data_IF_581520238278
#
_entry.id   IF_581520238278
#
_cell.length_a   1.000
_cell.length_b   1.000
_cell.length_c   1.000
_cell.angle_alpha   90.00
_cell.angle_beta   90.00
_cell.angle_gamma   90.00
#
_symmetry.space_group_name_H-M   'P 1'
#
loop_
_entity.id
_entity.type
_entity.pdbx_description
1 polymer ?
#
# COMPACT_ATOMS: atom_id res chain seq x y z
N UNK A 1 3.33 -56.47 23.06
CA UNK A 1 2.42 -55.32 21.90
C UNK A 1 1.59 -53.88 22.38
N UNK A 2 2.65 -53.49 22.95
CA UNK A 2 2.06 -52.04 23.33
C UNK A 2 2.85 -50.94 22.48
N UNK A 3 3.60 -51.26 21.79
CA UNK A 3 4.35 -50.40 20.85
C UNK A 3 4.05 -49.52 20.09
N UNK A 4 2.87 -50.48 19.44
CA UNK A 4 2.43 -50.17 17.69
C UNK A 4 1.57 -48.72 18.04
N UNK A 5 0.83 -48.63 19.10
CA UNK A 5 -0.04 -47.47 19.10
C UNK A 5 0.73 -46.04 19.73
N UNK A 6 1.78 -46.29 20.36
CA UNK A 6 2.52 -45.06 20.42
C UNK A 6 3.05 -44.24 19.66
N UNK A 7 3.60 -45.06 18.23
CA UNK A 7 4.26 -44.38 16.88
C UNK A 7 2.95 -43.53 16.44
N UNK A 8 1.82 -44.93 16.41
CA UNK A 8 0.44 -44.12 15.33
C UNK A 8 0.16 -42.60 16.22
N UNK A 9 -0.11 -42.34 17.12
CA UNK A 9 -0.38 -41.35 17.59
C UNK A 9 0.33 -40.10 17.73
N UNK A 10 2.54 -40.62 17.72
CA UNK A 10 2.93 -39.34 17.02
C UNK A 10 2.95 -38.67 16.07
N UNK A 11 2.56 -39.37 14.98
CA UNK A 11 2.26 -38.91 13.50
C UNK A 11 1.29 -38.37 13.59
N UNK A 12 0.36 -38.56 14.01
CA UNK A 12 -1.23 -38.29 13.90
C UNK A 12 -0.78 -36.59 14.53
N UNK A 13 -0.18 -36.16 15.51
CA UNK A 13 -0.29 -34.90 15.98
C UNK A 13 0.71 -34.35 15.23
N UNK A 14 2.02 -34.93 15.02
CA UNK A 14 2.47 -34.06 14.00
C UNK A 14 2.14 -34.13 12.74
N UNK A 15 0.87 -34.25 12.21
CA UNK A 15 0.45 -34.42 10.90
C UNK A 15 -0.62 -33.07 10.76
N UNK A 16 -1.23 -32.93 12.26
CA UNK A 16 -2.04 -31.88 12.38
C UNK A 16 -1.43 -30.77 12.80
N UNK A 17 -0.09 -30.72 13.72
CA UNK A 17 0.72 -29.18 13.52
C UNK A 17 1.34 -28.81 12.27
N UNK A 18 1.70 -30.08 11.30
CA UNK A 18 2.00 -29.24 9.94
C UNK A 18 0.60 -28.92 8.87
N UNK A 19 -0.38 -29.16 9.64
CA UNK A 19 -1.84 -28.85 8.44
C UNK A 19 -2.18 -27.41 8.88
N UNK A 20 -1.80 -26.90 10.07
CA UNK A 20 -2.03 -25.51 10.47
C UNK A 20 -1.17 -24.55 10.29
N UNK A 21 0.43 -24.75 10.20
CA UNK A 21 1.03 -23.80 9.32
C UNK A 21 0.91 -23.58 8.12
N UNK A 22 -0.52 -23.99 7.39
CA UNK A 22 -0.33 -23.48 6.37
C UNK A 22 -1.38 -22.62 5.60
N UNK A 23 -2.05 -22.04 6.58
CA UNK A 23 -2.94 -21.03 6.49
C UNK A 23 -2.83 -19.35 6.43
N UNK A 24 -2.19 -19.42 7.03
CA UNK A 24 -1.44 -17.87 6.75
C UNK A 24 -0.70 -17.20 5.33
N UNK A 25 -1.64 -17.89 4.20
CA UNK A 25 -0.95 -16.88 3.13
C UNK A 25 -1.71 -15.66 2.54
N UNK A 26 -0.86 -14.56 3.45
CA UNK A 26 -1.09 -13.02 3.03
C UNK A 26 -1.63 -12.99 1.74
N UNK A 27 -2.34 -11.96 0.87
CA UNK A 27 -2.84 -11.74 -0.31
C UNK A 27 -1.57 -11.63 -1.14
N UNK A 28 -1.93 -11.89 -2.36
CA UNK A 28 -1.10 -12.03 -3.77
C UNK A 28 -1.60 -11.35 -4.46
N UNK A 29 -0.69 -10.11 -4.21
CA UNK A 29 -0.76 -8.93 -5.47
C UNK A 29 0.49 -9.51 -6.48
N UNK A 30 -0.76 -9.81 -7.79
CA UNK A 30 -0.09 -9.80 -8.61
C UNK A 30 -0.22 -8.67 -10.22
N UNK A 31 -0.88 -7.80 -9.68
CA UNK A 31 -0.86 -6.81 -11.09
C UNK A 31 -2.01 -5.73 -10.13
N UNK A 32 -2.07 -4.38 -10.96
CA UNK A 32 -3.08 -3.31 -10.37
C UNK A 32 -4.31 -2.54 -11.56
N UNK A 33 -5.32 -2.68 -10.85
CA UNK A 33 -6.70 -2.31 -11.70
C UNK A 33 -6.59 -0.97 -11.68
N UNK A 34 -7.21 -0.44 -12.42
CA UNK A 34 -6.90 1.05 -13.25
C UNK A 34 -8.69 1.63 -12.53
N UNK A 35 -8.71 2.60 -11.83
CA UNK A 35 -9.98 3.07 -11.63
C UNK A 35 -9.90 4.75 -11.61
N UNK A 36 -10.16 4.81 -13.13
CA UNK A 36 -10.31 6.30 -14.04
C UNK A 36 -11.31 6.93 -13.63
N UNK A 37 -11.02 8.46 -12.81
CA UNK A 37 -12.23 9.68 -12.93
C UNK A 37 -12.85 9.25 -11.98
N UNK A 38 -11.97 8.85 -10.27
CA UNK A 38 -12.68 8.95 -9.47
C UNK A 38 -13.27 10.48 -8.91
N UNK A 39 -12.94 11.35 -9.51
CA UNK A 39 -12.83 12.57 -9.24
C UNK A 39 -13.00 13.62 -10.88
N UNK A 40 -14.35 14.00 -11.56
CA UNK A 40 -14.18 14.12 -13.06
C UNK A 40 -14.67 15.77 -13.06
N UNK A 41 -14.23 16.40 -12.61
CA UNK A 41 -14.79 18.32 -12.33
C UNK A 41 -14.25 18.12 -13.72
N UNK A 42 -13.54 17.67 -14.62
CA UNK A 42 -12.90 18.30 -15.73
C UNK A 42 -13.32 17.15 -16.87
N UNK A 43 -14.45 16.85 -17.09
CA UNK A 43 -15.01 15.72 -18.33
C UNK A 43 -14.09 15.50 -19.62
N UNK A 44 -13.99 16.39 -20.24
CA UNK A 44 -13.08 16.72 -21.48
C UNK A 44 -11.60 17.51 -20.89
N UNK A 45 -10.78 16.55 -20.20
CA UNK A 45 -9.71 16.25 -20.03
C UNK A 45 -9.02 15.27 -20.92
N UNK A 46 -7.84 14.83 -21.40
CA UNK A 46 -7.58 14.08 -21.94
C UNK A 46 -6.43 12.88 -20.59
N UNK A 47 -7.18 11.78 -20.30
CA UNK A 47 -6.56 11.15 -19.84
C UNK A 47 -5.75 9.89 -20.53
N UNK A 48 -4.56 9.78 -20.10
CA UNK A 48 -4.08 8.75 -19.88
C UNK A 48 -3.15 7.71 -19.28
N UNK A 49 -3.28 6.25 -19.09
CA UNK A 49 -2.62 5.87 -18.04
C UNK A 49 -1.81 4.73 -18.46
N UNK A 50 -0.58 4.72 -18.58
CA UNK A 50 0.18 3.43 -19.01
C UNK A 50 0.78 2.74 -17.77
N UNK A 51 0.83 1.74 -18.06
CA UNK A 51 0.90 0.45 -19.28
C UNK A 51 -1.12 0.18 -19.09
N UNK A 52 -1.82 0.52 -20.38
CA UNK A 52 -3.10 0.05 -20.08
C UNK A 52 -3.74 -0.88 -19.62
N UNK A 53 -5.12 -0.82 -19.01
CA UNK A 53 -5.53 -1.85 -17.99
C UNK A 53 -6.22 -2.79 -19.13
N UNK A 54 -5.98 -3.89 -18.64
CA UNK A 54 -5.04 -4.72 -17.15
C UNK A 54 -3.58 -4.29 -16.95
N UNK A 55 -3.25 -3.97 -15.65
CA UNK A 55 -1.96 -3.82 -15.51
C UNK A 55 -1.52 -5.12 -14.52
N UNK A 56 -1.07 -6.33 -15.48
CA UNK A 56 -0.64 -7.44 -14.75
C UNK A 56 0.83 -8.01 -14.51
N UNK A 57 1.36 -6.95 -13.82
CA UNK A 57 2.96 -6.82 -13.30
C UNK A 57 2.84 -6.12 -12.14
N UNK A 58 3.68 -6.86 -10.87
CA UNK A 58 4.46 -6.73 -10.10
C UNK A 58 5.37 -7.11 -9.41
N UNK A 59 6.37 -6.07 -9.56
CA UNK A 59 6.95 -4.81 -9.35
C UNK A 59 5.99 -4.06 -10.68
N UNK A 60 5.70 -2.93 -10.74
CA UNK A 60 4.90 -2.26 -12.32
C UNK A 60 5.81 -0.94 -12.02
N UNK A 61 5.81 -0.66 -13.32
CA UNK A 61 5.75 1.23 -13.73
C UNK A 61 4.40 1.89 -13.89
N UNK A 62 3.60 2.66 -13.71
CA UNK A 62 2.35 3.25 -13.70
C UNK A 62 2.90 4.39 -14.32
N UNK A 63 2.05 5.66 -15.02
CA UNK A 63 1.89 6.82 -15.39
C UNK A 63 0.61 7.25 -15.94
N UNK A 64 0.23 8.52 -14.53
CA UNK A 64 -1.09 8.88 -14.93
C UNK A 64 -1.12 9.99 -15.29
N UNK A 65 -1.45 10.07 -16.77
CA UNK A 65 -1.36 11.58 -17.14
C UNK A 65 -3.05 12.28 -17.57
N UNK A 66 -3.17 13.17 -16.90
CA UNK A 66 -4.09 14.13 -17.20
C UNK A 66 -3.87 15.74 -17.97
N UNK A 67 -4.44 15.41 -19.17
CA UNK A 67 -4.23 16.85 -19.55
C UNK A 67 -5.42 17.84 -19.70
N UNK A 68 -5.53 18.64 -19.67
CA UNK A 68 -6.48 19.60 -19.05
C UNK A 68 -6.69 20.09 -20.52
N UNK A 69 -8.00 20.88 -20.75
CA UNK A 69 -8.45 21.55 -21.66
C UNK A 69 -8.93 23.05 -21.42
N UNK A 70 -9.11 23.02 -20.01
CA UNK A 70 -9.45 24.92 -19.88
C UNK A 70 -9.57 24.60 -18.01
N UNK A 71 -9.56 25.80 -17.70
CA UNK A 71 -9.45 26.35 -16.22
C UNK A 71 -11.03 25.14 -15.55
N UNK A 72 -10.89 24.82 -14.18
CA UNK A 72 -11.87 24.49 -13.63
C UNK A 72 -11.81 24.62 -12.36
N UNK A 73 -13.44 24.68 -11.56
CA UNK A 73 -13.41 24.27 -9.84
C UNK A 73 -12.72 23.33 -9.59
N UNK A 74 -12.43 22.72 -8.81
CA UNK A 74 -12.43 21.21 -8.07
C UNK A 74 -10.93 20.22 -8.99
N UNK A 75 -11.11 19.32 -8.87
CA UNK A 75 -10.36 17.99 -9.32
C UNK A 75 -10.49 16.62 -10.22
N UNK A 76 -9.63 16.35 -10.83
CA UNK A 76 -9.76 15.31 -11.89
C UNK A 76 -9.01 14.21 -10.79
N UNK A 77 -8.96 13.11 -10.26
CA UNK A 77 -8.57 12.20 -9.32
C UNK A 77 -8.47 10.78 -10.45
N UNK A 78 -7.65 10.37 -10.39
CA UNK A 78 -7.16 8.66 -10.83
C UNK A 78 -6.30 7.93 -9.78
N UNK A 79 -7.09 6.74 -10.00
CA UNK A 79 -6.34 5.48 -9.03
C UNK A 79 -6.25 4.64 -10.06
N UNK A 80 -4.91 3.79 -9.53
CA UNK A 80 -4.40 2.54 -9.59
C UNK A 80 -4.07 1.36 -8.52
N UNK A 81 -5.20 0.50 -8.55
CA UNK A 81 -5.35 -0.21 -7.23
C UNK A 81 -4.60 -1.31 -6.93
N UNK A 82 -3.94 -2.06 -6.13
CA UNK A 82 -3.18 -3.54 -6.31
C UNK A 82 -4.45 -4.49 -6.09
N UNK A 83 -4.10 -5.68 -7.25
CA UNK A 83 -4.95 -6.69 -7.63
C UNK A 83 -4.32 -7.75 -7.49
N UNK A 84 -5.23 -8.75 -7.02
CA UNK A 84 -4.81 -10.31 -6.94
C UNK A 84 -5.15 -10.86 -8.19
N UNK A 85 -5.71 -10.40 -9.16
CA UNK A 85 -6.48 -11.27 -10.37
C UNK A 85 -5.52 -10.65 -11.97
N UNK A 86 -4.62 -10.07 -11.69
CA UNK A 86 -4.09 -9.39 -12.89
C UNK A 86 -4.53 -8.37 -13.39
N UNK A 87 -5.11 -7.34 -12.27
CA UNK A 87 -5.63 -6.19 -12.65
C UNK A 87 -6.87 -6.13 -12.91
N UNK A 88 -7.86 -7.23 -12.66
CA UNK A 88 -9.38 -7.25 -13.67
C UNK A 88 -10.32 -6.29 -12.15
N UNK A 89 -9.71 -6.44 -10.64
CA UNK A 89 -10.40 -5.85 -9.56
C UNK A 89 -9.55 -5.51 -8.80
N UNK A 90 -9.94 -4.47 -7.94
CA UNK A 90 -8.57 -3.93 -6.65
C UNK A 90 -9.08 -5.16 -6.03
N UNK A 91 -7.93 -5.48 -4.71
CA UNK A 91 -8.03 -6.31 -3.97
C UNK A 91 -8.49 -5.61 -2.94
N UNK A 92 -9.35 -5.83 -1.62
CA UNK A 92 -9.64 -5.92 -0.90
C UNK A 92 -8.62 -5.99 0.89
N UNK A 93 -8.17 -5.63 1.02
CA UNK A 93 -7.15 -5.68 2.56
C UNK A 93 -8.32 -6.15 3.87
N UNK A 94 -7.84 -6.72 4.43
CA UNK A 94 -8.33 -7.20 6.07
C UNK A 94 -7.96 -6.13 7.06
N UNK A 95 -8.34 -6.04 7.98
CA UNK A 95 -7.37 -5.74 9.45
C UNK A 95 -6.35 -5.87 9.93
N UNK A 96 -6.57 -7.50 9.08
CA UNK A 96 -5.02 -8.70 9.65
C UNK A 96 -3.83 -8.69 8.66
N UNK A 97 -4.23 -8.01 7.31
CA UNK A 97 -3.25 -8.19 6.25
C UNK A 97 -2.49 -7.11 6.82
N UNK A 98 -1.09 -7.76 6.59
CA UNK A 98 0.11 -6.88 7.04
C UNK A 98 0.81 -6.91 5.55
N UNK A 99 1.47 -5.41 5.22
CA UNK A 99 2.03 -5.74 4.03
C UNK A 99 2.95 -4.63 4.29
N UNK A 100 3.64 -4.53 3.08
CA UNK A 100 5.07 -3.36 2.71
C UNK A 100 4.30 -3.07 1.31
N UNK A 101 3.47 -1.69 0.73
CA UNK A 101 3.82 -1.07 0.03
C UNK A 101 4.45 0.00 -0.54
N UNK A 102 5.33 0.04 -1.78
CA UNK A 102 6.62 1.20 -1.88
C UNK A 102 6.00 1.31 -3.12
N UNK A 103 6.54 2.49 -3.79
CA UNK A 103 6.73 3.29 -5.00
C UNK A 103 7.85 4.14 -4.91
N UNK A 104 8.56 4.38 -6.12
CA UNK A 104 8.82 5.61 -6.35
C UNK A 104 7.87 6.87 -7.08
N UNK A 105 7.89 8.04 -6.72
CA UNK A 105 7.17 9.11 -7.32
C UNK A 105 7.40 10.08 -7.99
N UNK A 106 7.23 10.62 -8.75
CA UNK A 106 7.61 11.71 -9.60
C UNK A 106 6.38 12.67 -10.12
N UNK A 107 6.41 13.62 -9.35
CA UNK A 107 4.78 14.22 -9.28
C UNK A 107 5.45 15.71 -11.10
N UNK A 108 4.65 15.81 -12.01
CA UNK A 108 5.14 17.06 -12.95
C UNK A 108 3.66 17.29 -13.21
N UNK A 109 3.56 18.79 -13.57
CA UNK A 109 2.35 19.20 -13.87
C UNK A 109 2.62 21.11 -14.70
N UNK A 110 1.92 21.22 -15.84
CA UNK A 110 2.11 22.37 -16.74
C UNK A 110 2.36 23.57 -15.34
N UNK A 111 1.55 23.94 -14.24
CA UNK A 111 1.47 25.07 -13.35
C UNK A 111 1.75 24.09 -11.96
N UNK A 112 2.68 24.35 -11.20
CA UNK A 112 2.32 24.32 -9.77
C UNK A 112 1.18 24.91 -9.27
N UNK A 113 0.24 25.71 -9.78
CA UNK A 113 -1.11 25.90 -8.93
C UNK A 113 -2.23 25.80 -10.00
N UNK A 114 -3.53 25.58 -9.89
CA UNK A 114 -3.18 24.72 -8.44
C UNK A 114 -3.19 23.50 -8.33
N UNK A 115 -3.27 23.08 -7.51
CA UNK A 115 -2.13 21.81 -6.64
C UNK A 115 -2.30 20.92 -7.52
N UNK A 116 -1.18 19.85 -7.58
CA UNK A 116 -1.29 18.47 -7.92
C UNK A 116 -0.94 18.24 -7.13
N UNK A 117 -1.45 16.59 -7.31
CA UNK A 117 -0.97 15.47 -6.14
C UNK A 117 -0.41 14.48 -6.87
N UNK A 118 0.33 13.75 -5.87
CA UNK A 118 0.50 12.28 -6.41
C UNK A 118 0.75 11.10 -5.39
N UNK A 119 0.76 10.01 -4.91
CA UNK A 119 1.11 9.01 -4.05
C UNK A 119 0.34 8.34 -3.78
N UNK A 120 0.83 7.56 -2.79
CA UNK A 120 -0.10 5.76 -2.32
C UNK A 120 -1.57 6.57 -1.75
N UNK A 121 -2.67 5.71 -2.12
CA UNK A 121 -4.15 6.22 -1.82
C UNK A 121 -4.22 4.36 -1.07
N UNK A 122 -5.00 4.98 0.19
CA UNK A 122 -5.84 4.19 1.25
C UNK A 122 -7.88 4.59 0.54
N UNK A 123 -8.14 3.49 0.15
CA UNK A 123 -9.53 3.60 0.07
C UNK A 123 -10.22 2.97 0.68
N UNK A 124 -10.94 3.12 1.67
CA UNK A 124 -11.96 2.25 2.55
C UNK A 124 -13.30 2.98 2.07
N UNK A 125 -14.34 2.43 1.73
CA UNK A 125 -15.81 2.95 1.77
C UNK A 125 -16.31 3.04 3.13
N UNK A 126 -16.22 2.60 3.85
CA UNK A 126 -16.88 2.96 5.15
C UNK A 126 -16.37 4.22 5.76
N UNK A 127 -14.84 4.65 6.00
CA UNK A 127 -13.74 5.59 6.35
C UNK A 127 -13.28 6.57 5.26
N UNK A 128 -13.52 6.68 4.05
CA UNK A 128 -13.20 7.54 3.15
C UNK A 128 -11.39 7.63 2.53
N UNK A 129 -10.70 8.38 2.43
CA UNK A 129 -9.66 8.11 2.06
C UNK A 129 -8.53 8.27 3.19
N UNK A 130 -7.15 7.62 3.31
CA UNK A 130 -6.56 8.19 3.45
C UNK A 130 -5.38 8.40 2.49
N UNK A 131 -4.26 9.42 2.30
CA UNK A 131 -3.81 9.65 1.34
C UNK A 131 -2.32 9.67 1.87
N UNK A 132 -0.88 9.29 1.19
CA UNK A 132 0.38 9.41 0.98
C UNK A 132 1.43 9.90 -0.02
N UNK A 133 1.92 10.95 0.50
CA UNK A 133 1.45 12.09 -1.11
C UNK A 133 2.48 13.22 -1.20
N UNK A 134 2.87 14.08 -2.57
CA UNK A 134 3.18 14.61 -2.77
C UNK A 134 2.79 15.92 -3.36
N UNK A 135 2.93 17.20 -3.48
CA UNK A 135 2.27 18.02 -3.95
C UNK A 135 2.87 18.76 -4.51
N UNK A 136 2.32 19.66 -5.47
CA UNK A 136 3.19 20.69 -6.35
C UNK A 136 3.15 22.02 -5.87
N UNK A 137 1.92 22.60 -5.60
CA UNK A 137 2.34 24.00 -4.68
C UNK A 137 2.60 24.30 -3.52
N UNK A 138 2.42 23.62 -2.31
CA UNK A 138 3.94 24.00 -1.21
C UNK A 138 4.76 22.38 -1.03
N UNK A 139 5.47 21.44 -2.14
CA UNK A 139 5.76 21.53 -1.80
C UNK A 139 6.28 20.24 -0.60
N UNK A 140 5.03 19.78 -0.36
CA UNK A 140 4.43 19.16 1.15
C UNK A 140 4.95 17.63 0.56
N UNK A 141 5.43 16.87 1.75
CA UNK A 141 5.06 15.23 1.35
C UNK A 141 4.45 15.20 3.24
N UNK A 142 3.55 14.52 2.60
CA UNK A 142 2.19 14.68 3.78
C UNK A 142 1.38 13.50 3.77
N UNK A 143 1.41 13.32 4.95
CA UNK A 143 -0.08 11.85 4.81
C UNK A 143 -1.17 12.82 5.36
N UNK A 144 -2.64 12.21 5.24
CA UNK A 144 -4.19 13.05 5.06
C UNK A 144 -5.01 11.70 5.38
N UNK A 145 -5.99 12.19 6.34
CA UNK A 145 -7.14 10.81 6.25
C UNK A 145 -6.86 10.03 7.56
N UNK A 146 -5.66 10.12 7.91
CA UNK A 146 -5.12 9.07 8.62
C UNK A 146 -4.29 9.46 9.73
N UNK A 147 -3.32 8.51 10.29
CA UNK A 147 -2.09 9.61 11.20
C UNK A 147 -1.40 10.72 10.21
N UNK A 148 -1.70 12.23 10.89
CA UNK A 148 -1.42 12.89 9.98
C UNK A 148 0.43 12.92 10.18
N UNK A 149 1.10 13.06 9.31
CA UNK A 149 2.34 13.25 9.23
C UNK A 149 3.05 14.31 8.29
N UNK A 150 4.15 15.07 8.73
CA UNK A 150 4.59 15.87 7.72
C UNK A 150 6.27 15.57 7.26
N UNK A 151 6.73 14.98 6.57
CA UNK A 151 7.79 14.94 6.06
C UNK A 151 8.66 16.16 5.54
N UNK A 152 9.49 17.09 6.80
CA UNK A 152 9.89 18.40 6.18
C UNK A 152 11.17 18.31 6.26
N UNK A 153 11.78 19.29 5.99
CA UNK A 153 12.93 19.69 6.37
C UNK A 153 13.88 20.49 7.24
N UNK A 154 14.05 19.61 8.58
CA UNK A 154 14.48 20.28 10.03
C UNK A 154 13.81 21.85 10.36
N UNK A 155 12.16 21.68 9.75
CA UNK A 155 11.21 22.91 11.02
C UNK A 155 10.58 24.05 9.65
N UNK A 156 10.86 23.37 8.41
CA UNK A 156 9.98 24.32 7.68
C UNK A 156 9.63 24.06 6.22
N UNK A 157 8.50 23.82 5.81
CA UNK A 157 8.00 23.10 4.90
C UNK A 157 8.72 22.78 3.78
N UNK A 158 8.10 22.00 2.42
CA UNK A 158 9.12 22.02 1.18
C UNK A 158 10.15 20.86 1.10
N UNK A 159 9.95 19.19 1.45
CA UNK A 159 10.42 18.58 1.47
C UNK A 159 10.42 17.46 0.06
N UNK A 160 9.49 18.29 -1.08
CA UNK A 160 9.45 18.06 -2.72
C UNK A 160 9.82 18.92 -3.26
N UNK A 161 10.49 18.92 -4.32
CA UNK A 161 10.46 19.58 -5.30
C UNK A 161 9.26 19.03 -7.26
N UNK A 162 8.77 19.02 -7.39
CA UNK A 162 7.84 19.37 -8.72
C UNK A 162 9.45 18.66 -9.62
N UNK A 163 8.88 17.38 -9.99
CA UNK A 163 9.58 16.90 -11.33
C UNK A 163 11.01 15.86 -10.30
N UNK A 164 11.36 16.32 -9.16
CA UNK A 164 12.11 15.23 -8.49
C UNK A 164 11.50 13.67 -8.11
N UNK A 165 12.21 12.99 -8.04
CA UNK A 165 12.08 12.01 -7.93
C UNK A 165 12.05 11.32 -6.18
N UNK A 166 11.30 10.75 -5.25
CA UNK A 166 11.48 9.98 -4.05
C UNK A 166 10.33 8.86 -3.96
N UNK A 167 11.09 7.86 -2.82
CA UNK A 167 10.59 6.92 -2.43
C UNK A 167 9.68 7.26 -1.33
N UNK A 168 8.15 6.97 -2.00
CA UNK A 168 7.18 6.92 -0.67
C UNK A 168 7.20 5.37 -0.34
N UNK A 169 6.99 5.11 1.06
CA UNK A 169 6.14 3.83 1.60
C UNK A 169 5.46 3.74 2.47
N UNK A 170 4.88 2.70 2.77
CA UNK A 170 3.75 2.56 4.04
C UNK A 170 4.13 0.88 4.21
N UNK A 171 4.30 0.77 5.44
CA UNK A 171 4.64 -0.48 6.12
C UNK A 171 3.10 -0.67 6.90
N UNK A 172 2.39 -1.67 6.73
CA UNK A 172 1.15 -2.16 7.65
C UNK A 172 1.15 -3.39 8.26
N UNK A 173 0.80 -3.59 9.93
CA UNK A 173 1.28 -4.30 10.48
C UNK A 173 -0.53 -4.83 10.74
N UNK A 174 -1.01 -6.06 10.46
CA UNK A 174 -2.19 -5.88 11.18
C UNK A 174 -2.37 -7.19 12.65
N UNK A 175 -3.30 -6.24 13.24
CA UNK A 175 -2.66 -6.99 15.01
C UNK A 175 -4.39 -8.11 15.05
N UNK A 176 -4.96 -8.13 14.13
CA UNK A 176 -6.57 -8.35 14.32
C UNK A 176 -7.02 -7.59 14.54
N UNK A 177 -8.35 -7.74 15.07
CA UNK A 177 -9.98 -7.55 15.96
C UNK A 177 -9.05 -6.71 17.48
N UNK A 178 -8.44 -6.44 17.68
CA UNK A 178 -7.63 -6.54 18.86
C UNK A 178 -7.58 -7.36 20.11
N UNK A 179 -8.08 -8.41 19.66
CA UNK A 179 -8.17 -9.45 19.88
C UNK A 179 -6.86 -10.59 20.42
N UNK A 180 -6.41 -9.91 21.75
CA UNK A 180 -5.29 -10.70 22.18
C UNK A 180 -4.29 -9.09 22.19
N UNK A 181 -4.49 -7.91 22.67
CA UNK A 181 -3.90 -6.64 22.77
C UNK A 181 -2.74 -6.21 21.76
N UNK A 182 -2.40 -6.90 20.47
CA UNK A 182 -1.99 -6.16 19.66
C UNK A 182 -2.56 -5.29 18.26
N UNK A 183 -2.08 -4.01 18.62
CA UNK A 183 -2.97 -2.72 18.20
C UNK A 183 -2.36 -2.57 16.60
N UNK A 184 -3.06 -2.73 15.15
CA UNK A 184 -3.13 -2.78 14.42
C UNK A 184 -1.94 -1.61 14.47
N UNK A 185 -0.91 -1.18 13.55
CA UNK A 185 -0.08 -0.12 13.29
C UNK A 185 0.33 0.10 11.82
N UNK A 186 0.70 1.20 11.39
CA UNK A 186 0.93 1.74 10.20
C UNK A 186 2.48 2.45 10.44
N UNK A 187 3.11 2.30 9.20
CA UNK A 187 4.44 3.54 9.49
C UNK A 187 4.82 4.01 8.00
N UNK A 188 4.66 4.97 7.73
CA UNK A 188 5.12 5.78 6.37
C UNK A 188 6.76 5.82 6.47
N UNK A 189 7.35 5.65 5.41
CA UNK A 189 8.68 6.23 5.51
C UNK A 189 8.72 6.64 4.07
N UNK A 190 9.98 7.64 3.78
CA UNK A 190 10.42 8.01 2.45
C UNK A 190 12.11 8.14 1.95
N UNK A 191 12.67 7.81 0.87
CA UNK A 191 13.67 8.07 0.57
C UNK A 191 13.55 9.21 -0.39
N UNK A 192 14.53 10.46 0.20
CA UNK A 192 15.33 11.56 -1.01
C UNK A 192 16.57 11.23 -1.43
N UNK A 193 17.41 9.32 -1.65
CA UNK A 193 18.26 9.36 -1.69
C UNK A 193 19.42 9.53 -1.07
N UNK A 194 19.20 10.12 0.64
CA UNK A 194 20.23 10.13 1.38
C UNK A 194 19.95 8.95 2.53
N UNK A 195 18.99 8.22 2.51
CA UNK A 195 18.68 7.50 3.14
C UNK A 195 17.26 7.40 3.86
N UNK A 196 16.36 6.65 4.73
CA UNK A 196 15.11 6.38 4.97
C UNK A 196 14.95 7.66 6.17
N UNK A 197 13.67 8.17 5.81
CA UNK A 197 13.29 9.29 6.91
C UNK A 197 11.66 8.28 7.41
N UNK A 198 11.05 7.82 8.65
CA UNK A 198 10.28 6.93 9.05
C UNK A 198 9.83 7.88 10.17
N UNK A 199 8.26 7.41 10.08
CA UNK A 199 7.20 7.63 10.84
C UNK A 199 7.26 6.96 12.28
N UNK A 200 8.32 6.26 12.28
CA UNK A 200 7.73 5.22 13.15
C UNK A 200 6.89 4.14 12.72
N UNK A 201 6.43 3.08 14.27
CA UNK A 201 5.13 2.60 14.13
C UNK A 201 4.23 3.82 14.74
N UNK A 202 3.18 3.68 13.63
CA UNK A 202 1.73 4.72 14.68
C UNK A 202 0.59 4.14 14.68
N UNK A 203 0.09 4.00 15.80
CA UNK A 203 -1.23 3.63 15.91
C UNK A 203 -2.05 3.07 14.77
N UNK A 204 -3.16 2.40 14.09
CA UNK A 204 -3.88 3.05 12.97
C UNK A 204 -5.15 2.00 13.78
N UNK A 205 -5.82 3.44 14.28
CA UNK A 205 -7.15 2.87 15.38
C UNK A 205 -8.43 3.55 14.81
N UNK A 206 -8.04 5.00 13.66
CA UNK A 206 -8.91 5.98 13.58
C UNK A 206 -9.56 5.83 11.94
N UNK A 207 -9.43 4.65 12.07
CA UNK A 207 -10.98 4.52 10.41
C UNK A 207 -11.74 4.07 11.20
N UNK A 208 -12.78 4.91 11.98
CA UNK A 208 -13.93 4.97 13.14
C UNK A 208 -14.36 3.23 12.78
N UNK A 209 -14.27 2.11 14.30
CA UNK A 209 -14.99 1.00 13.55
C UNK A 209 -13.86 0.35 12.44
N UNK A 210 -12.88 0.46 12.64
CA UNK A 210 -11.65 -0.74 12.19
C UNK A 210 -11.91 -0.55 10.29
N UNK A 211 -10.46 -0.98 9.95
CA UNK A 211 -10.42 -0.64 8.92
C UNK A 211 -11.02 -2.31 8.12
N UNK A 212 -11.99 -3.05 8.05
CA UNK A 212 -13.33 -3.94 7.09
C UNK A 212 -12.66 -3.54 5.68
N UNK A 213 -11.91 -3.85 4.89
CA UNK A 213 -11.99 -4.16 3.66
C UNK A 213 -11.56 -2.44 2.96
N UNK A 214 -10.23 -2.82 3.12
CA UNK A 214 -9.87 -1.22 2.20
C UNK A 214 -8.71 -1.59 0.76
N UNK A 215 -8.77 -0.84 -0.25
CA UNK A 215 -7.92 -1.10 -0.84
C UNK A 215 -6.70 0.44 -1.03
N UNK A 216 -5.44 -0.78 -1.60
CA UNK A 216 -4.31 0.29 -1.57
C UNK A 216 -3.90 0.51 -2.83
N UNK A 217 -3.14 1.66 -3.24
CA UNK A 217 -2.28 1.68 -4.68
C UNK A 217 -2.28 3.02 -5.11
N UNK A 218 -1.69 3.64 -6.30
CA UNK A 218 -1.48 4.81 -6.55
C UNK A 218 -2.33 5.61 -7.13
N UNK A 219 -2.33 7.08 -6.73
CA UNK A 219 -2.94 8.39 -7.29
C UNK A 219 -2.29 9.27 -7.98
N UNK A 220 -3.16 9.97 -9.02
CA UNK A 220 -2.70 11.27 -9.34
C UNK A 220 -3.66 12.21 -9.18
N UNK A 221 -3.52 13.06 -8.82
CA UNK A 221 -5.22 14.41 -8.64
C UNK A 221 -4.60 15.86 -8.75
N UNK A 222 -5.45 16.40 -9.69
CA UNK A 222 -5.11 17.84 -9.97
C UNK A 222 -6.25 18.38 -10.19
N UNK A 223 -6.14 20.07 -11.00
CA UNK A 223 -6.96 20.78 -11.19
C UNK A 223 -6.57 21.76 -12.28
N UNK A 224 -6.80 22.54 -13.10
CA UNK A 224 -6.04 23.94 -13.58
C UNK A 224 -6.69 25.01 -13.82
N UNK A 225 -5.93 26.17 -13.79
CA UNK A 225 -6.32 27.57 -14.04
C UNK A 225 -6.53 27.90 -15.88
N UNK A 226 -5.88 27.11 -16.31
CA UNK A 226 -5.98 27.29 -17.69
C UNK A 226 -6.29 25.96 -18.73
N UNK A 227 -6.36 26.38 -19.94
CA UNK A 227 -6.13 25.15 -20.98
C UNK A 227 -4.51 24.77 -20.93
N UNK A 228 -3.88 23.79 -21.20
CA UNK A 228 -2.89 23.05 -21.47
C UNK A 228 -2.06 22.92 -20.25
N UNK A 229 -2.59 22.53 -19.17
CA UNK A 229 -2.43 22.46 -17.77
C UNK A 229 -2.45 21.17 -17.78
N UNK A 230 -1.94 20.32 -16.90
CA UNK A 230 -1.67 18.78 -16.47
C UNK A 230 -1.32 18.47 -15.20
N UNK A 231 -1.62 17.37 -14.62
CA UNK A 231 -1.18 16.52 -13.68
C UNK A 231 -0.59 15.14 -14.16
N UNK A 232 0.52 14.87 -14.00
CA UNK A 232 1.64 13.53 -14.59
C UNK A 232 1.79 12.92 -13.09
N UNK A 233 1.44 12.02 -12.76
CA UNK A 233 2.37 10.80 -12.04
C UNK A 233 2.80 9.97 -12.27
N UNK A 234 4.07 9.91 -12.07
CA UNK A 234 5.15 8.26 -13.04
C UNK A 234 5.55 7.80 -11.32
N UNK A 235 5.08 6.66 -11.15
CA UNK A 235 5.38 5.49 -10.33
C UNK A 235 5.85 4.67 -10.85
N UNK A 236 7.37 4.53 -10.69
CA UNK A 236 8.37 3.33 -10.77
C UNK A 236 8.47 1.98 -9.69
N UNK A 237 9.18 1.24 -9.81
CA UNK A 237 9.57 0.21 -8.59
C UNK A 237 7.78 -0.08 -7.46
N UNK A 238 6.90 0.22 -7.95
CA UNK A 238 5.57 0.12 -7.70
C UNK A 238 5.45 -1.40 -7.29
N UNK A 239 5.38 -1.78 -5.75
CA UNK A 239 5.56 -3.10 -5.29
C UNK A 239 4.99 -3.24 -4.02
N UNK A 240 3.72 -4.58 -4.06
CA UNK A 240 3.54 -4.94 -2.97
C UNK A 240 4.45 -6.40 -2.58
N UNK A 241 4.39 -6.20 -1.06
CA UNK A 241 5.19 -6.94 -0.54
C UNK A 241 4.52 -7.82 0.74
N UNK A 242 3.87 -9.02 0.65
CA UNK A 242 3.49 -9.56 2.07
C UNK A 242 3.99 -9.56 3.12
N UNK A 243 4.38 -9.17 4.23
CA UNK A 243 5.09 -9.34 5.33
C UNK A 243 3.93 -10.15 6.49
N UNK A 244 4.52 -11.60 6.44
CA UNK A 244 4.73 -12.59 7.34
C UNK A 244 4.36 -12.36 8.77
N UNK A 245 3.29 -13.01 9.64
CA UNK A 245 3.26 -12.69 10.61
C UNK A 245 3.99 -13.08 11.42
N UNK A 246 4.37 -12.65 12.43
CA UNK A 246 5.34 -13.42 13.59
C UNK A 246 4.90 -14.55 14.23
N UNK A 247 3.41 -14.98 14.44
CA UNK A 247 3.31 -16.16 14.29
C UNK A 247 3.91 -17.32 13.41
N UNK A 248 3.87 -17.01 12.37
CA UNK A 248 3.88 -18.05 11.02
C UNK A 248 5.74 -18.40 11.59
N UNK A 249 6.38 -17.79 12.18
CA UNK A 249 8.10 -17.91 11.69
C UNK A 249 8.25 -18.38 13.12
N UNK A 250 7.61 -18.25 14.13
CA UNK A 250 7.29 -19.28 15.40
C UNK A 250 6.62 -20.42 15.31
N UNK A 251 6.09 -20.69 14.30
CA UNK A 251 5.28 -21.93 13.96
C UNK A 251 6.32 -23.04 13.15
N UNK A 252 6.62 -22.55 11.94
CA UNK A 252 8.01 -22.98 11.60
C UNK A 252 8.89 -22.86 12.49
N UNK A 253 9.70 -22.21 13.11
CA UNK A 253 10.75 -22.91 13.92
C UNK A 253 9.98 -23.62 14.93
N UNK A 254 9.72 -23.92 16.09
CA UNK A 254 8.51 -24.81 16.68
C UNK A 254 8.23 -26.28 15.98
N UNK A 255 7.38 -26.04 14.26
CA UNK A 255 7.90 -27.73 13.58
C UNK A 255 9.12 -27.90 13.43
N UNK A 256 10.38 -27.52 13.04
CA UNK A 256 11.36 -27.60 12.74
C UNK A 256 12.49 -28.29 14.09
N UNK A 257 12.80 -27.57 15.24
CA UNK A 257 12.65 -28.19 16.46
C UNK A 257 11.84 -29.49 16.53
N UNK A 258 11.01 -29.54 16.72
CA UNK A 258 10.01 -30.37 17.11
C UNK A 258 10.62 -32.13 16.22
N UNK A 259 10.65 -31.57 14.76
CA UNK A 259 11.18 -32.33 14.36
C UNK A 259 12.54 -33.14 14.22
N UNK A 260 13.86 -32.23 14.82
CA UNK A 260 14.96 -32.27 15.15
C UNK A 260 14.67 -33.34 16.04
N UNK A 261 13.73 -32.96 17.04
CA UNK A 261 14.07 -33.85 18.47
C UNK A 261 13.30 -35.30 18.02
N UNK A 262 12.91 -35.29 17.23
CA UNK A 262 12.10 -36.36 16.98
C UNK A 262 13.39 -37.81 16.30
N UNK A 263 14.19 -36.96 15.12
CA UNK A 263 15.62 -37.44 14.59
C UNK A 263 16.57 -37.74 15.59
N UNK A 264 17.10 -37.28 16.82
CA UNK A 264 17.72 -37.41 17.95
C UNK A 264 17.27 -38.67 18.86
N UNK A 265 16.28 -39.09 18.55
CA UNK A 265 15.69 -40.29 19.57
C UNK A 265 15.53 -41.43 18.59
N UNK A 266 15.75 -41.72 17.81
CA UNK A 266 16.46 -42.55 16.60
C UNK A 266 17.63 -43.12 16.86
#
# INVERSE_FOLDING_TARGET
MKTKTFLQRSAYYGLLIGLAAATAQGATINGYYTNPRVFNDNPGSTLTITPAAPINANPATINILDQFTGAFGGANRHDVMASGDGGVTAYNFGIDDSFLFTTRVTLTGGFNSPRKEAGIRFNSPITGDMLFLVNSDAGEIVTFGGPFHLFGNNGGGNGYTPGSSILLGVREIGGGDGVGGVANTIEFFIDRGAGIETTGPLPWTNLEGGLVNFQVGVYAQGGANAGGDFVNGLFTDTTYTVIPEPGTFALVGMGLFGLLAIRRKR
#
